data_IF_764453312529
#
_entry.id   IF_764453312529
#
_cell.length_a   1.000
_cell.length_b   1.000
_cell.length_c   1.000
_cell.angle_alpha   90.00
_cell.angle_beta   90.00
_cell.angle_gamma   90.00
#
_symmetry.space_group_name_H-M   'P 1'
#
loop_
_entity.id
_entity.type
_entity.pdbx_description
1 polymer ?
#
# COMPACT_ATOMS: atom_id res chain seq x y z
N UNK A 1 -0.13 30.20 -18.66
CA UNK A 1 -1.77 29.39 -18.47
C UNK A 1 -1.08 28.18 -17.72
N UNK A 2 -2.21 28.16 -16.48
CA UNK A 2 -1.45 27.07 -15.37
C UNK A 2 -2.79 26.68 -15.67
N UNK A 3 -2.63 25.29 -16.06
CA UNK A 3 -3.14 23.97 -16.11
C UNK A 3 -3.60 23.54 -14.32
N UNK A 4 -4.91 23.71 -14.27
CA UNK A 4 -5.74 23.28 -13.34
C UNK A 4 -5.77 21.88 -13.38
N UNK A 5 -5.02 21.13 -12.98
CA UNK A 5 -5.39 19.95 -12.43
C UNK A 5 -6.16 20.03 -11.27
N UNK A 6 -7.31 19.76 -11.53
CA UNK A 6 -8.15 19.52 -10.15
C UNK A 6 -7.73 17.91 -9.79
N UNK A 7 -7.03 18.34 -8.46
CA UNK A 7 -6.41 17.35 -7.18
C UNK A 7 -8.22 16.90 -6.94
N UNK A 8 -8.24 15.75 -7.95
CA UNK A 8 -9.55 14.85 -7.43
C UNK A 8 -9.11 13.84 -6.58
N UNK A 9 -8.60 14.40 -5.02
CA UNK A 9 -7.46 13.72 -4.04
C UNK A 9 -8.78 12.53 -3.84
N UNK A 10 -8.38 11.09 -4.44
CA UNK A 10 -8.88 10.20 -4.13
C UNK A 10 -9.09 9.84 -2.64
N UNK A 11 -10.14 10.15 -1.74
CA UNK A 11 -10.20 10.07 -0.25
C UNK A 11 -10.68 8.11 -0.06
N UNK A 12 -9.17 7.84 0.66
CA UNK A 12 -9.65 7.04 1.42
C UNK A 12 -10.54 6.73 2.23
N UNK A 13 -11.60 5.36 1.97
CA UNK A 13 -12.83 5.25 2.90
C UNK A 13 -12.12 4.10 3.72
N UNK A 14 -11.65 3.05 3.36
CA UNK A 14 -11.14 2.58 4.49
C UNK A 14 -9.38 1.60 3.84
N UNK A 15 -9.14 0.58 5.05
CA UNK A 15 -8.22 -0.51 4.69
C UNK A 15 -8.35 -1.50 5.37
N UNK A 16 -7.59 -2.60 4.08
CA UNK A 16 -8.15 -3.55 4.65
C UNK A 16 -6.71 -4.45 5.31
N UNK A 17 -6.38 -5.26 6.20
CA UNK A 17 -4.33 -5.47 6.57
C UNK A 17 -5.16 -6.85 7.18
N UNK A 18 -3.93 -7.80 6.96
CA UNK A 18 -3.55 -8.72 7.66
C UNK A 18 -3.81 -8.29 9.47
N UNK A 19 -3.98 -9.52 10.50
CA UNK A 19 -3.79 -9.54 11.73
C UNK A 19 -1.90 -8.95 12.23
N UNK A 20 -0.94 -8.27 11.75
CA UNK A 20 0.28 -8.17 12.10
C UNK A 20 0.22 -7.45 13.26
N UNK A 21 1.18 -7.71 14.09
CA UNK A 21 1.29 -6.50 15.36
C UNK A 21 1.47 -5.14 15.54
N UNK A 22 2.41 -4.82 13.79
CA UNK A 22 2.59 -3.16 13.54
C UNK A 22 1.60 -2.56 13.03
N UNK A 23 0.37 -2.93 13.36
CA UNK A 23 -0.99 -2.12 13.07
C UNK A 23 -1.85 -1.79 14.02
N UNK A 24 -1.33 -2.61 15.09
CA UNK A 24 -2.12 -1.72 16.62
C UNK A 24 -1.70 -0.62 17.05
N UNK A 25 -2.73 -0.10 17.97
CA UNK A 25 -1.98 1.04 18.55
C UNK A 25 -2.12 2.43 17.71
N UNK A 26 -0.98 2.85 17.71
CA UNK A 26 -1.09 4.43 17.22
C UNK A 26 -1.63 4.31 15.20
N UNK A 27 -1.20 3.16 14.95
CA UNK A 27 -2.04 2.91 13.25
C UNK A 27 -4.04 2.99 13.82
N UNK A 28 -4.34 2.82 14.33
CA UNK A 28 -5.85 2.64 14.48
C UNK A 28 -5.92 4.30 15.29
N UNK A 29 -4.86 4.25 16.05
CA UNK A 29 -5.87 5.90 16.37
C UNK A 29 -5.57 6.98 15.32
N UNK A 30 -4.31 6.28 14.42
CA UNK A 30 -4.45 7.23 12.94
C UNK A 30 -5.87 7.25 12.09
N UNK A 31 -6.15 5.77 11.73
CA UNK A 31 -7.41 5.56 11.12
C UNK A 31 -8.32 6.24 11.85
N UNK A 32 -8.42 6.15 12.70
CA UNK A 32 -9.98 6.93 13.43
C UNK A 32 -9.27 8.14 13.27
N UNK A 33 -8.68 8.99 13.60
CA UNK A 33 -8.25 10.62 13.17
C UNK A 33 -8.94 11.13 11.92
N UNK A 34 -8.47 9.78 10.44
CA UNK A 34 -8.76 10.38 9.09
C UNK A 34 -10.25 10.05 8.58
N UNK A 35 -11.10 9.16 9.88
CA UNK A 35 -12.44 8.64 9.68
C UNK A 35 -12.16 7.85 8.27
N UNK A 36 -10.93 6.78 8.51
CA UNK A 36 -10.47 5.46 8.06
C UNK A 36 -11.04 4.52 8.64
N UNK A 37 -11.92 3.34 7.67
CA UNK A 37 -12.38 2.06 7.92
C UNK A 37 -11.33 1.47 8.42
N UNK A 38 -10.79 0.50 9.57
CA UNK A 38 -10.19 -0.31 9.69
C UNK A 38 -10.53 -1.71 9.02
N UNK A 39 -10.34 -2.58 8.67
CA UNK A 39 -10.75 -4.65 8.87
C UNK A 39 -9.37 -4.73 8.78
N UNK A 40 -9.72 -5.67 9.92
CA UNK A 40 -8.23 -6.77 10.27
C UNK A 40 -8.96 -8.32 9.61
N UNK A 41 -8.20 -8.87 8.82
CA UNK A 41 -8.50 -10.13 8.81
C UNK A 41 -8.71 -11.37 9.88
N UNK A 42 -9.56 -11.97 10.00
CA UNK A 42 -9.47 -13.40 10.98
C UNK A 42 -8.48 -14.06 10.45
N UNK A 43 -7.39 -14.50 11.57
CA UNK A 43 -6.55 -15.64 11.57
C UNK A 43 -6.60 -16.29 10.48
N UNK A 44 -6.11 -16.79 9.62
CA UNK A 44 -5.84 -17.78 8.44
C UNK A 44 -6.88 -17.78 7.41
N UNK A 45 -7.03 -16.33 6.86
CA UNK A 45 -7.94 -16.13 5.95
C UNK A 45 -7.02 -15.78 4.97
N UNK A 46 -5.90 -16.48 4.77
CA UNK A 46 -5.32 -16.06 3.35
C UNK A 46 -5.79 -15.49 2.05
N UNK A 47 -7.06 -16.28 1.54
CA UNK A 47 -7.66 -16.19 0.31
C UNK A 47 -8.27 -14.65 0.29
N UNK A 48 -8.36 -13.93 1.17
CA UNK A 48 -9.00 -12.76 1.51
C UNK A 48 -7.87 -11.62 1.17
N UNK A 49 -6.74 -12.17 0.90
CA UNK A 49 -5.90 -11.11 0.51
C UNK A 49 -4.77 -10.77 -0.57
N UNK A 50 -5.72 -11.93 -1.77
CA UNK A 50 -5.19 -12.47 -2.93
C UNK A 50 -4.97 -11.48 -4.06
N UNK A 51 -5.81 -10.42 -4.30
CA UNK A 51 -5.20 -9.31 -4.86
C UNK A 51 -3.76 -8.68 -4.13
N UNK A 52 -3.83 -8.30 -3.40
CA UNK A 52 -2.57 -7.79 -2.82
C UNK A 52 -1.27 -8.73 -2.69
N UNK A 53 -1.68 -10.23 -2.57
CA UNK A 53 -0.50 -11.26 -2.58
C UNK A 53 -0.07 -10.85 -4.06
N UNK A 54 -1.14 -11.34 -5.03
CA UNK A 54 -0.59 -11.06 -6.37
C UNK A 54 0.04 -9.71 -6.74
N UNK A 55 -0.54 -8.62 -5.86
CA UNK A 55 0.19 -7.78 -7.05
C UNK A 55 1.80 -7.31 -6.33
N UNK A 56 1.99 -8.12 -5.34
CA UNK A 56 3.37 -8.89 -4.08
C UNK A 56 3.87 -9.20 -5.07
N UNK A 57 3.81 -10.47 -5.76
CA UNK A 57 4.22 -11.42 -6.98
C UNK A 57 4.51 -10.39 -8.02
N UNK A 58 3.75 -9.81 -8.54
CA UNK A 58 4.24 -9.21 -9.76
C UNK A 58 4.74 -7.91 -9.64
N UNK A 59 4.87 -6.99 -8.65
CA UNK A 59 6.65 -6.31 -8.15
C UNK A 59 7.71 -6.94 -7.96
N UNK A 60 7.28 -8.03 -7.45
CA UNK A 60 9.33 -8.47 -7.06
C UNK A 60 9.97 -9.51 -8.49
N UNK A 61 8.72 -10.27 -9.12
CA UNK A 61 8.98 -10.33 -10.60
C UNK A 61 9.13 -9.97 -11.65
N UNK A 62 8.76 -8.62 -11.57
CA UNK A 62 8.50 -7.61 -12.94
C UNK A 62 9.39 -6.92 -12.72
N UNK A 63 9.43 -6.70 -11.39
CA UNK A 63 10.50 -5.16 -10.91
C UNK A 63 11.64 -5.39 -9.95
N UNK A 64 11.46 -6.09 -8.96
CA UNK A 64 12.76 -6.31 -7.97
C UNK A 64 13.76 -7.25 -8.67
N UNK A 65 13.38 -8.62 -9.12
CA UNK A 65 14.23 -9.01 -9.89
C UNK A 65 15.09 -9.05 -11.37
N UNK A 66 14.50 -8.12 -11.78
CA UNK A 66 14.54 -7.65 -13.12
C UNK A 66 15.04 -6.40 -13.03
N UNK A 67 15.53 -5.58 -11.93
CA UNK A 67 15.94 -4.70 -11.63
C UNK A 67 17.90 -4.91 -11.35
N UNK A 68 18.17 -3.85 -12.33
CA UNK A 68 19.78 -3.88 -12.09
C UNK A 68 20.54 -2.37 -11.41
N UNK A 69 20.02 -1.35 -10.77
CA UNK A 69 20.34 -0.39 -10.30
C UNK A 69 20.56 -0.60 -9.30
N UNK A 70 21.40 0.34 -8.26
CA UNK A 70 21.67 0.31 -7.32
C UNK A 70 20.18 0.01 -6.20
N UNK A 71 20.37 -0.46 -5.05
CA UNK A 71 19.05 -0.77 -3.94
C UNK A 71 19.33 0.46 -3.09
N UNK A 72 18.64 1.62 -3.53
CA UNK A 72 18.43 2.55 -2.99
C UNK A 72 17.37 3.23 -3.48
N UNK A 73 16.59 3.83 -2.28
CA UNK A 73 15.50 4.45 -2.55
C UNK A 73 15.49 5.68 -3.56
N UNK A 74 16.45 6.61 -3.54
CA UNK A 74 16.40 7.33 -4.81
C UNK A 74 16.78 6.84 -5.97
N UNK A 75 16.84 5.57 -6.55
CA UNK A 75 17.39 5.57 -7.78
C UNK A 75 15.86 4.71 -8.20
N UNK A 76 15.39 3.50 -7.03
CA UNK A 76 14.02 2.62 -7.20
C UNK A 76 13.25 4.24 -7.66
N UNK A 77 12.68 4.79 -6.88
CA UNK A 77 11.57 5.84 -7.01
C UNK A 77 11.79 6.44 -8.35
N UNK A 78 13.05 6.87 -8.68
CA UNK A 78 13.08 7.59 -9.96
C UNK A 78 12.55 6.50 -11.13
N UNK A 79 12.71 5.19 -11.07
CA UNK A 79 12.30 4.22 -12.09
C UNK A 79 10.63 3.82 -12.15
N UNK A 80 9.65 4.07 -11.30
CA UNK A 80 8.52 4.22 -10.95
C UNK A 80 7.54 5.33 -11.36
N UNK A 81 8.13 6.27 -11.73
CA UNK A 81 7.12 7.37 -11.93
C UNK A 81 7.50 7.64 -13.42
#
# INVERSE_FOLDING_TARGET
MAGEFSDEFIKMKSIHLDGGGEFYADFELACKEYWIKLFCLPTRSLKLNEVVERLNRTYREELCERYEGEANLGEVWRELK
#
